data_IF_112228567807
#
_entry.id   IF_112228567807
#
_cell.length_a   1.000
_cell.length_b   1.000
_cell.length_c   1.000
_cell.angle_alpha   90.00
_cell.angle_beta   90.00
_cell.angle_gamma   90.00
#
_symmetry.space_group_name_H-M   'P 1'
#
loop_
_entity.id
_entity.type
_entity.pdbx_description
1 polymer ?
#
# COMPACT_ATOMS: atom_id res chain seq x y z
N UNK A 1 27.77 12.40 9.69
CA UNK A 1 26.59 12.61 8.77
C UNK A 1 25.77 11.15 9.45
N UNK A 2 24.78 11.74 10.17
CA UNK A 2 23.96 11.04 10.90
C UNK A 2 22.50 10.30 10.21
N UNK A 3 22.47 9.37 9.78
CA UNK A 3 21.22 8.21 9.70
C UNK A 3 20.33 8.84 11.28
N UNK A 4 19.29 9.48 11.24
CA UNK A 4 17.99 9.37 11.86
C UNK A 4 16.71 7.84 11.75
N UNK A 5 17.54 7.05 11.57
CA UNK A 5 16.36 5.52 11.71
C UNK A 5 15.22 6.10 12.95
N UNK A 6 14.01 6.46 12.68
CA UNK A 6 13.00 6.41 13.15
C UNK A 6 12.48 4.79 13.32
N UNK A 7 12.28 3.98 14.55
CA UNK A 7 11.70 3.19 14.47
C UNK A 7 9.67 3.17 14.76
N UNK A 8 9.58 2.99 13.90
CA UNK A 8 7.77 3.47 13.95
C UNK A 8 7.33 1.53 15.03
N UNK A 9 6.89 2.52 16.08
CA UNK A 9 6.13 2.21 17.00
C UNK A 9 5.33 0.77 16.44
N UNK A 10 5.74 -0.52 16.12
CA UNK A 10 4.51 -1.58 15.75
C UNK A 10 3.78 -1.88 17.15
N UNK A 11 2.83 -1.63 17.37
CA UNK A 11 1.20 -1.56 18.64
C UNK A 11 1.28 -3.48 18.04
N UNK A 12 1.39 -4.24 18.88
CA UNK A 12 1.14 -5.25 18.71
C UNK A 12 0.14 -5.60 19.64
N UNK A 13 -1.21 -5.79 19.49
CA UNK A 13 -2.58 -6.27 20.21
C UNK A 13 -2.53 -7.52 20.53
N UNK A 14 -1.78 -7.96 21.56
CA UNK A 14 -1.91 -9.53 21.90
C UNK A 14 -3.07 -10.20 22.33
N UNK A 15 -3.57 -10.85 21.75
CA UNK A 15 -4.62 -11.33 21.89
C UNK A 15 -3.61 -12.57 22.58
N UNK A 16 -3.78 -12.93 23.78
CA UNK A 16 -3.66 -14.40 24.57
C UNK A 16 -4.74 -14.91 24.38
N UNK A 17 -3.58 -15.90 23.65
CA UNK A 17 -4.27 -17.62 23.59
C UNK A 17 -4.71 -18.32 25.32
N UNK A 18 -5.73 -19.06 25.35
CA UNK A 18 -6.30 -20.14 25.95
C UNK A 18 -5.40 -21.32 25.45
N UNK A 19 -4.89 -21.56 25.98
CA UNK A 19 -3.83 -23.66 26.27
C UNK A 19 -4.74 -24.16 26.21
N UNK A 20 -5.07 -25.31 25.30
CA UNK A 20 -4.53 -26.92 25.58
C UNK A 20 -5.17 -27.84 24.85
N UNK A 21 -4.59 -28.23 24.04
CA UNK A 21 -4.58 -29.16 22.71
C UNK A 21 -3.36 -30.19 22.61
N UNK A 22 -3.14 -30.96 22.58
CA UNK A 22 -1.27 -31.76 22.42
C UNK A 22 -1.94 -31.89 21.11
N UNK A 23 -0.66 -31.62 20.15
CA UNK A 23 -0.56 -32.64 19.11
C UNK A 23 0.97 -31.53 18.32
N UNK A 24 2.04 -32.79 18.26
CA UNK A 24 3.21 -32.16 18.04
C UNK A 24 3.03 -32.71 16.45
N UNK A 25 3.41 -31.77 15.39
CA UNK A 25 3.48 -31.78 14.19
C UNK A 25 4.74 -30.54 13.86
N UNK A 26 5.85 -30.62 14.24
CA UNK A 26 6.84 -30.49 13.45
C UNK A 26 6.90 -30.47 11.58
N UNK A 27 6.27 -29.36 11.39
CA UNK A 27 6.66 -28.82 10.02
C UNK A 27 6.74 -27.72 10.06
N UNK A 28 7.84 -27.17 9.82
CA UNK A 28 8.38 -25.70 9.44
C UNK A 28 7.33 -24.44 8.96
N UNK A 29 7.46 -23.55 10.42
CA UNK A 29 6.43 -22.41 9.87
C UNK A 29 7.36 -21.83 8.23
N UNK A 30 7.93 -22.41 7.25
CA UNK A 30 7.83 -22.16 6.04
C UNK A 30 7.43 -20.87 6.28
N UNK A 31 7.77 -19.32 6.91
CA UNK A 31 7.86 -17.87 5.68
C UNK A 31 8.55 -18.79 4.76
N UNK A 32 7.34 -18.70 3.92
CA UNK A 32 7.36 -18.76 2.71
C UNK A 32 7.82 -17.20 2.21
N UNK A 33 9.45 -17.60 1.97
CA UNK A 33 10.10 -16.28 1.15
C UNK A 33 9.30 -15.66 -0.08
N UNK A 34 7.83 -15.62 -0.21
CA UNK A 34 7.29 -15.11 -1.33
C UNK A 34 8.03 -13.60 -1.75
N UNK A 35 9.15 -14.26 -2.70
CA UNK A 35 10.24 -13.30 -3.52
C UNK A 35 8.25 -13.68 -4.64
N UNK A 36 7.18 -13.47 -3.99
CA UNK A 36 6.20 -12.59 -4.86
C UNK A 36 6.64 -11.74 -5.91
N UNK A 37 6.73 -11.59 -7.16
CA UNK A 37 6.97 -11.27 -8.02
C UNK A 37 5.70 -10.11 -8.15
N UNK A 38 5.89 -9.25 -7.54
CA UNK A 38 5.16 -8.27 -7.62
C UNK A 38 4.95 -6.90 -9.00
N UNK A 39 4.64 -7.26 -9.73
CA UNK A 39 3.83 -6.20 -10.88
C UNK A 39 4.14 -5.02 -10.52
N UNK A 40 5.07 -4.10 -10.48
CA UNK A 40 5.36 -2.83 -10.79
C UNK A 40 4.72 -2.27 -11.97
N UNK A 41 3.52 -1.28 -11.24
CA UNK A 41 2.78 -0.08 -12.12
C UNK A 41 3.05 1.53 -12.32
N UNK A 42 3.37 2.17 -13.26
CA UNK A 42 3.25 3.65 -13.08
C UNK A 42 2.77 4.21 -13.70
N UNK A 43 1.99 5.27 -13.32
CA UNK A 43 1.32 5.93 -14.81
C UNK A 43 1.08 7.31 -13.73
N UNK A 44 1.24 8.59 -14.97
CA UNK A 44 1.40 9.87 -14.69
C UNK A 44 0.24 10.84 -15.46
N UNK A 45 -0.45 11.30 -14.41
CA UNK A 45 -1.59 12.33 -15.54
C UNK A 45 -0.95 13.58 -14.76
N UNK A 46 -1.45 14.53 -15.65
CA UNK A 46 -1.72 16.13 -14.68
C UNK A 46 -3.07 16.27 -14.23
N UNK A 47 -2.63 16.51 -12.97
CA UNK A 47 -3.98 16.82 -12.26
C UNK A 47 -3.59 18.41 -11.20
N UNK A 48 -4.59 19.41 -10.59
CA UNK A 48 -4.04 20.22 -9.20
C UNK A 48 -3.04 21.10 -10.41
N UNK A 49 -2.76 21.57 -11.56
CA UNK A 49 -1.91 21.80 -12.69
C UNK A 49 -0.64 21.39 -12.49
N UNK A 50 -0.39 20.44 -11.60
CA UNK A 50 0.85 19.78 -11.74
C UNK A 50 0.80 18.22 -11.98
N UNK A 51 2.58 17.73 -12.72
CA UNK A 51 2.25 15.96 -12.99
C UNK A 51 2.29 15.36 -12.19
N UNK A 52 1.40 14.25 -11.35
CA UNK A 52 1.16 13.44 -10.53
C UNK A 52 1.38 11.95 -11.23
N UNK A 53 2.40 11.36 -10.19
CA UNK A 53 3.23 10.04 -10.90
C UNK A 53 2.47 9.30 -9.77
N UNK A 54 1.78 8.20 -9.78
CA UNK A 54 1.25 6.75 -8.78
C UNK A 54 2.27 5.83 -9.41
N UNK A 55 3.13 5.13 -8.48
CA UNK A 55 3.49 3.97 -8.28
C UNK A 55 3.17 2.81 -7.64
N UNK A 56 2.81 1.45 -8.24
CA UNK A 56 2.12 0.62 -7.26
C UNK A 56 2.64 -0.69 -7.34
N UNK A 57 3.04 -1.66 -6.72
CA UNK A 57 3.36 -3.25 -6.82
C UNK A 57 1.98 -4.08 -6.37
N UNK A 58 1.87 -5.07 -7.52
CA UNK A 58 0.45 -5.58 -6.81
C UNK A 58 0.29 -6.99 -7.52
N UNK A 59 0.12 -8.19 -7.04
CA UNK A 59 -0.01 -9.59 -7.47
C UNK A 59 -0.12 -9.99 -9.09
N UNK A 60 -0.93 -8.27 -9.85
CA UNK A 60 -1.33 -8.45 -11.28
C UNK A 60 -1.71 -7.28 -11.66
N UNK A 61 -1.14 -6.86 -13.09
CA UNK A 61 -1.11 -5.79 -13.60
C UNK A 61 -2.21 -5.31 -13.41
N UNK A 62 -3.83 -5.61 -13.63
CA UNK A 62 -5.00 -5.44 -13.28
C UNK A 62 -5.62 -4.95 -12.01
N UNK A 63 -5.10 -5.57 -11.01
CA UNK A 63 -4.96 -5.00 -9.82
C UNK A 63 -4.74 -3.82 -9.27
N UNK A 64 -3.57 -3.35 -9.82
CA UNK A 64 -2.48 -2.17 -9.81
C UNK A 64 -2.86 -1.10 -10.78
N UNK A 65 -3.49 -1.49 -12.21
CA UNK A 65 -4.17 -0.58 -13.06
C UNK A 65 -5.71 0.30 -12.14
N UNK A 66 -6.46 -0.93 -11.73
CA UNK A 66 -7.49 -0.60 -11.07
C UNK A 66 -7.16 0.09 -9.84
N UNK A 67 -5.90 0.21 -8.84
CA UNK A 67 -5.92 0.80 -7.65
C UNK A 67 -4.98 2.37 -8.53
N UNK A 68 -4.57 2.18 -9.38
CA UNK A 68 -3.93 3.65 -9.88
C UNK A 68 -5.45 4.15 -10.14
N UNK A 69 -6.21 3.92 -11.25
CA UNK A 69 -7.41 5.19 -11.74
C UNK A 69 -8.38 5.30 -10.17
N UNK A 70 -8.71 4.38 -9.36
CA UNK A 70 -9.20 4.62 -8.20
C UNK A 70 -8.18 5.98 -7.55
N UNK A 71 -6.74 5.76 -7.50
CA UNK A 71 -6.05 7.09 -6.70
C UNK A 71 -5.89 8.20 -7.69
N UNK A 72 -6.04 8.13 -8.57
CA UNK A 72 -6.18 8.93 -9.76
C UNK A 72 -7.71 9.76 -9.88
N UNK A 73 -8.66 8.73 -9.55
CA UNK A 73 -10.47 9.48 -9.44
C UNK A 73 -10.41 10.43 -8.21
N UNK A 74 -9.44 9.55 -7.10
CA UNK A 74 -9.66 10.39 -6.05
C UNK A 74 -8.83 11.63 -5.67
N UNK A 75 -8.05 11.61 -6.25
CA UNK A 75 -7.25 13.33 -6.53
C UNK A 75 -7.92 13.88 -7.47
N UNK A 76 -8.78 13.96 -8.26
CA UNK A 76 -9.36 14.80 -9.11
C UNK A 76 -10.73 14.78 -8.33
N UNK A 77 -11.33 13.98 -7.21
CA UNK A 77 -12.44 14.26 -6.55
C UNK A 77 -11.47 15.55 -5.47
N UNK A 78 -10.36 15.20 -4.91
CA UNK A 78 -9.28 16.12 -4.08
C UNK A 78 -9.58 17.77 -5.17
N UNK A 79 -9.31 17.61 -5.85
CA UNK A 79 -9.10 19.18 -7.35
C UNK A 79 -10.40 19.35 -7.08
N UNK A 80 -11.62 18.98 -7.15
CA UNK A 80 -12.69 19.43 -6.90
C UNK A 80 -13.01 20.37 -5.65
N UNK A 81 -12.32 19.86 -4.68
CA UNK A 81 -12.79 20.56 -3.40
C UNK A 81 -12.12 21.47 -2.86
N UNK A 82 -10.70 21.52 -3.49
CA UNK A 82 -9.79 22.30 -2.71
C UNK A 82 -9.03 23.24 -3.81
N UNK A 83 -9.91 22.70 -5.17
CA UNK A 83 -9.00 23.90 -5.85
C UNK A 83 -9.75 25.13 -5.66
N UNK A 84 -8.79 26.24 -5.58
CA UNK A 84 -9.25 28.47 -5.48
C UNK A 84 -9.04 28.09 -7.39
N UNK A 85 -8.89 27.37 -7.63
CA UNK A 85 -8.96 27.73 -9.73
C UNK A 85 -9.72 27.64 -10.19
N UNK A 86 -10.71 26.88 -9.71
CA UNK A 86 -12.40 26.91 -10.97
C UNK A 86 -12.94 28.19 -10.55
N UNK A 87 -13.44 28.95 -11.99
CA UNK A 87 -14.30 29.71 -12.28
C UNK A 87 -15.56 29.25 -11.76
N UNK A 88 -16.44 29.90 -11.31
CA UNK A 88 -17.78 29.70 -10.95
C UNK A 88 -18.86 29.79 -12.25
#
# INVERSE_FOLDING_TARGET
MSHRFYPIFSISVGLAAVALGIMPCWNGCQSADRTSTAVRVSQSRRLMGVPWTITLYAATADKAHAAVDAAFAEVARLEAILSDYAPE
#
